data_IF_791177287886
#
_entry.id   IF_791177287886
#
_cell.length_a   1.000
_cell.length_b   1.000
_cell.length_c   1.000
_cell.angle_alpha   90.00
_cell.angle_beta   90.00
_cell.angle_gamma   90.00
#
_symmetry.space_group_name_H-M   'P 1'
#
loop_
_entity.id
_entity.type
_entity.pdbx_description
1 polymer ?
#
# COMPACT_ATOMS: atom_id res chain seq x y z
N UNK A 1 -10.65 26.37 15.42
CA UNK A 1 -11.60 25.63 16.05
C UNK A 1 -10.40 24.32 15.58
N UNK A 2 -9.92 23.77 16.66
CA UNK A 2 -8.90 22.29 15.65
C UNK A 2 -9.78 21.48 15.37
N UNK A 3 -10.25 21.33 13.82
CA UNK A 3 -11.27 19.94 13.61
C UNK A 3 -10.84 19.05 14.26
N UNK A 4 -11.20 17.93 15.07
CA UNK A 4 -10.76 16.79 15.14
C UNK A 4 -11.18 15.87 13.68
N UNK A 5 -9.59 14.91 13.34
CA UNK A 5 -9.55 14.44 12.63
C UNK A 5 -10.42 13.35 12.70
N UNK A 6 -10.79 12.86 13.75
CA UNK A 6 -11.33 10.97 14.17
C UNK A 6 -12.94 11.25 14.03
N UNK A 7 -13.21 12.79 14.41
CA UNK A 7 -14.58 12.97 14.16
C UNK A 7 -14.81 13.27 12.93
N UNK A 8 -14.21 13.80 11.72
CA UNK A 8 -14.67 14.19 10.45
C UNK A 8 -14.26 13.03 9.37
N UNK A 9 -13.16 12.05 10.03
CA UNK A 9 -13.64 10.96 9.51
C UNK A 9 -14.33 9.80 9.66
N UNK A 10 -15.11 9.91 10.97
CA UNK A 10 -16.53 8.39 11.43
C UNK A 10 -17.50 9.58 10.57
N UNK A 11 -17.94 10.75 11.03
CA UNK A 11 -18.87 11.32 9.90
C UNK A 11 -18.72 11.09 8.68
N UNK A 12 -17.75 11.29 7.80
CA UNK A 12 -17.52 11.03 6.61
C UNK A 12 -17.67 9.92 6.07
N UNK A 13 -17.74 8.44 6.89
CA UNK A 13 -18.11 7.54 6.69
C UNK A 13 -19.30 7.27 7.26
N UNK A 14 -20.16 7.37 8.25
CA UNK A 14 -21.78 7.19 8.14
C UNK A 14 -21.84 7.94 6.90
N UNK A 15 -21.81 9.04 6.53
CA UNK A 15 -22.39 9.57 5.08
C UNK A 15 -22.00 8.88 4.04
N UNK A 16 -21.10 8.34 4.06
CA UNK A 16 -20.53 7.50 2.67
C UNK A 16 -21.40 6.14 2.82
N UNK A 17 -21.83 5.56 3.99
CA UNK A 17 -22.52 4.38 3.88
C UNK A 17 -24.17 4.49 4.10
N UNK A 18 -24.54 6.24 4.08
CA UNK A 18 -26.10 5.87 4.18
C UNK A 18 -26.18 6.46 5.48
N UNK A 19 -25.62 5.96 6.45
CA UNK A 19 -26.30 6.34 8.03
C UNK A 19 -26.52 7.71 8.05
N UNK A 20 -27.61 8.04 8.49
CA UNK A 20 -28.38 9.46 9.01
C UNK A 20 -27.25 9.52 10.88
N UNK A 21 -26.70 10.60 10.75
CA UNK A 21 -26.38 10.88 12.33
C UNK A 21 -26.67 12.38 12.41
N UNK A 22 -26.93 12.37 13.56
CA UNK A 22 -27.52 14.02 14.45
C UNK A 22 -26.94 13.60 15.14
N UNK A 23 -26.55 15.04 15.79
CA UNK A 23 -25.78 15.80 17.07
C UNK A 23 -26.30 16.36 18.09
N UNK A 24 -27.11 16.07 19.06
CA UNK A 24 -27.27 17.04 20.37
C UNK A 24 -26.28 17.98 20.92
N UNK A 25 -26.98 18.73 21.20
CA UNK A 25 -26.55 20.16 22.12
C UNK A 25 -24.96 20.01 23.01
N UNK A 26 -25.14 18.67 23.60
CA UNK A 26 -24.37 18.27 24.67
C UNK A 26 -23.18 17.30 23.80
N UNK A 27 -23.17 17.36 22.49
CA UNK A 27 -21.91 16.87 21.79
C UNK A 27 -21.82 15.45 22.19
N UNK A 28 -23.44 14.68 22.33
CA UNK A 28 -23.38 12.85 21.86
C UNK A 28 -24.30 13.13 20.61
N UNK A 29 -23.60 11.89 19.49
CA UNK A 29 -23.86 11.80 18.36
C UNK A 29 -24.97 10.82 18.35
N UNK A 30 -26.16 10.31 17.55
CA UNK A 30 -27.34 9.59 17.66
C UNK A 30 -26.90 9.23 16.07
N UNK A 31 -26.44 8.09 15.75
CA UNK A 31 -27.00 7.33 14.50
C UNK A 31 -28.21 6.22 14.67
N UNK A 32 -28.95 6.06 13.34
CA UNK A 32 -29.60 5.07 13.29
C UNK A 32 -29.50 4.05 12.18
N UNK A 33 -28.85 2.96 12.92
CA UNK A 33 -28.37 2.06 11.49
C UNK A 33 -29.25 1.28 10.93
N UNK A 34 -28.99 1.65 9.52
CA UNK A 34 -29.35 0.72 7.96
C UNK A 34 -29.47 -1.02 8.58
N UNK A 35 -30.42 -1.50 8.72
CA UNK A 35 -30.84 -3.13 8.39
C UNK A 35 -29.71 -3.85 7.40
N UNK A 36 -29.04 -3.44 7.14
CA UNK A 36 -27.89 -3.85 5.15
C UNK A 36 -26.89 -3.74 6.54
N UNK A 37 -26.62 -2.66 7.82
CA UNK A 37 -24.87 -2.67 8.03
C UNK A 37 -25.21 -3.11 9.56
N UNK A 38 -26.26 -3.53 10.26
CA UNK A 38 -26.13 -3.94 11.49
C UNK A 38 -25.21 -5.13 12.10
N UNK A 39 -24.87 -5.65 10.85
CA UNK A 39 -24.03 -6.87 11.14
C UNK A 39 -22.90 -5.91 11.28
N UNK A 40 -22.35 -5.06 10.50
CA UNK A 40 -20.87 -4.03 10.82
C UNK A 40 -21.25 -3.36 12.21
N UNK A 41 -22.41 -2.92 12.76
CA UNK A 41 -22.49 -2.82 14.17
C UNK A 41 -22.98 -3.51 15.48
N UNK A 42 -22.63 -4.75 15.16
CA UNK A 42 -22.98 -5.84 16.34
C UNK A 42 -24.39 -5.86 16.31
N UNK A 43 -24.98 -5.96 15.42
CA UNK A 43 -26.59 -5.65 15.28
C UNK A 43 -27.48 -4.86 15.87
N UNK A 44 -26.78 -3.64 15.98
CA UNK A 44 -27.60 -2.21 16.85
C UNK A 44 -27.90 -1.57 16.03
N UNK A 45 -29.43 -1.43 16.13
CA UNK A 45 -30.06 -0.45 15.76
C UNK A 45 -30.27 1.10 15.60
N UNK A 46 -29.25 1.36 16.71
CA UNK A 46 -29.13 2.61 17.49
C UNK A 46 -27.47 2.75 17.97
N UNK A 47 -26.77 3.69 17.77
CA UNK A 47 -25.83 4.15 18.06
C UNK A 47 -25.80 4.92 18.43
N UNK A 48 -25.44 5.48 19.70
CA UNK A 48 -24.56 6.63 20.81
C UNK A 48 -23.55 6.42 21.07
N UNK A 49 -22.76 7.89 20.40
CA UNK A 49 -21.39 8.08 20.52
C UNK A 49 -20.94 9.48 21.03
N UNK A 50 -19.91 9.20 21.54
CA UNK A 50 -19.13 10.63 21.44
C UNK A 50 -17.33 10.67 21.27
N UNK A 51 -17.10 11.87 20.53
CA UNK A 51 -15.85 12.18 20.66
C UNK A 51 -15.20 12.50 21.84
N UNK A 52 -15.99 13.46 23.17
CA UNK A 52 -15.66 13.86 24.31
C UNK A 52 -15.27 13.27 25.41
N UNK A 53 -14.36 13.06 26.14
CA UNK A 53 -14.02 11.92 27.06
C UNK A 53 -14.59 12.41 28.47
N UNK A 54 -15.01 13.61 28.52
CA UNK A 54 -15.71 13.79 29.67
C UNK A 54 -17.24 13.62 29.55
N UNK A 55 -17.68 13.92 28.37
CA UNK A 55 -19.30 13.42 28.53
C UNK A 55 -19.38 12.18 28.54
N UNK A 56 -18.40 11.42 27.63
CA UNK A 56 -18.64 9.45 27.72
C UNK A 56 -17.83 9.37 29.47
N UNK A 57 -17.70 10.22 30.41
CA UNK A 57 -16.89 9.82 31.53
C UNK A 57 -18.69 9.99 32.53
N UNK A 58 -19.77 10.96 32.11
CA UNK A 58 -21.33 10.86 32.62
C UNK A 58 -22.08 9.97 32.33
N UNK A 59 -21.69 9.73 30.83
CA UNK A 59 -22.74 8.78 30.42
C UNK A 59 -22.47 7.33 29.89
N UNK A 60 -22.13 6.51 30.98
CA UNK A 60 -21.92 4.93 30.72
C UNK A 60 -22.44 4.23 29.85
N UNK A 61 -23.23 4.80 28.93
CA UNK A 61 -24.52 4.62 27.66
C UNK A 61 -23.98 4.63 26.32
N UNK A 62 -22.65 5.64 26.42
CA UNK A 62 -22.25 6.37 25.54
C UNK A 62 -20.90 5.62 24.72
N UNK A 63 -21.05 5.27 23.69
CA UNK A 63 -19.74 5.08 23.32
C UNK A 63 -18.64 6.21 22.73
N UNK A 64 -17.43 6.16 23.73
CA UNK A 64 -16.48 6.80 23.12
C UNK A 64 -15.55 6.47 22.08
N UNK A 65 -15.56 7.41 21.50
CA UNK A 65 -14.59 7.45 19.32
C UNK A 65 -13.50 7.99 19.93
N UNK A 66 -12.39 7.48 20.60
CA UNK A 66 -10.58 7.72 20.32
C UNK A 66 -10.21 7.09 19.85
N UNK A 67 -8.83 7.41 19.67
CA UNK A 67 -7.32 6.73 19.26
C UNK A 67 -7.56 5.18 19.71
N UNK A 68 -7.66 4.43 19.07
CA UNK A 68 -7.58 2.62 20.02
C UNK A 68 -9.35 2.13 20.16
N UNK A 69 -10.04 3.28 19.93
CA UNK A 69 -11.45 2.51 20.32
C UNK A 69 -11.73 1.37 19.08
N UNK A 70 -12.59 0.32 19.05
CA UNK A 70 -12.81 -0.82 18.37
C UNK A 70 -13.90 -0.13 17.79
N UNK A 71 -14.43 0.53 17.68
CA UNK A 71 -15.53 1.09 16.23
C UNK A 71 -14.58 1.83 15.14
N UNK A 72 -13.51 2.63 15.50
CA UNK A 72 -12.93 3.71 15.01
C UNK A 72 -11.72 2.53 14.32
N UNK A 73 -11.61 1.53 14.88
CA UNK A 73 -10.61 0.14 13.93
C UNK A 73 -11.10 -0.22 13.04
N UNK A 74 -12.44 -0.79 13.22
CA UNK A 74 -13.31 -1.03 12.51
C UNK A 74 -14.08 -0.50 11.17
N UNK A 75 -13.51 0.92 11.51
CA UNK A 75 -14.38 1.96 9.91
C UNK A 75 -12.76 1.99 9.25
N UNK A 76 -11.94 1.99 9.96
CA UNK A 76 -10.46 1.92 9.24
C UNK A 76 -10.41 0.88 8.65
N UNK A 77 -10.34 -0.12 9.06
CA UNK A 77 -10.24 -1.84 8.62
C UNK A 77 -11.22 -2.25 7.18
N UNK A 78 -12.42 -1.71 7.86
CA UNK A 78 -13.88 -1.54 5.93
C UNK A 78 -13.46 -0.44 5.16
N UNK A 79 -12.59 0.77 5.59
CA UNK A 79 -12.19 1.80 4.43
C UNK A 79 -11.09 1.37 3.70
N UNK A 80 -10.12 0.20 4.15
CA UNK A 80 -8.84 -0.31 3.56
C UNK A 80 -8.96 -1.35 3.12
N UNK A 81 -10.18 -2.52 3.12
CA UNK A 81 -10.59 -3.53 2.61
C UNK A 81 -10.90 -3.25 1.43
N UNK A 82 -11.54 -1.95 1.23
CA UNK A 82 -12.21 -1.76 -0.28
C UNK A 82 -11.10 -1.08 -1.48
N UNK A 83 -10.33 -2.29 -2.28
CA UNK A 83 -9.77 -1.27 -2.96
C UNK A 83 -10.53 -0.35 -3.90
N UNK A 84 -10.15 0.70 -4.02
CA UNK A 84 -10.70 1.82 -4.89
C UNK A 84 -10.19 2.18 -5.80
N UNK A 85 -10.37 2.56 -6.87
CA UNK A 85 -10.08 2.85 -8.06
C UNK A 85 -10.51 4.38 -8.42
N UNK A 86 -9.80 5.18 -8.34
CA UNK A 86 -10.60 6.67 -8.50
C UNK A 86 -10.10 7.48 -9.47
N UNK A 87 -10.76 7.75 -10.40
CA UNK A 87 -10.02 9.58 -11.34
C UNK A 87 -10.56 10.58 -10.76
N UNK A 88 -9.11 11.17 -10.70
CA UNK A 88 -9.44 12.76 -10.47
C UNK A 88 -9.05 13.57 -11.18
N UNK A 89 -9.32 15.25 -11.34
CA UNK A 89 -8.94 15.66 -12.51
C UNK A 89 -8.48 17.05 -11.73
N UNK A 90 -7.30 17.53 -11.82
CA UNK A 90 -6.50 18.87 -11.65
C UNK A 90 -7.61 20.14 -12.07
N UNK A 91 -7.46 21.12 -10.85
CA UNK A 91 -8.24 22.31 -10.96
C UNK A 91 -6.98 23.10 -10.64
N UNK A 92 -6.68 24.07 -12.16
CA UNK A 92 -5.25 25.01 -12.29
C UNK A 92 -5.42 25.45 -13.38
N UNK A 93 -4.61 26.23 -13.15
CA UNK A 93 -3.32 26.74 -14.77
C UNK A 93 -2.49 25.13 -15.20
N UNK A 94 -2.93 25.07 -16.52
CA UNK A 94 -2.00 23.62 -17.18
C UNK A 94 -1.01 23.88 -17.23
N UNK A 95 -0.13 23.02 -16.95
CA UNK A 95 1.24 22.91 -16.88
C UNK A 95 2.04 22.81 -18.62
N UNK A 96 3.32 23.00 -18.34
CA UNK A 96 3.62 23.15 -19.01
C UNK A 96 4.45 21.73 -19.64
N UNK A 97 4.12 20.88 -20.90
CA UNK A 97 4.73 19.49 -20.72
C UNK A 97 6.13 19.44 -20.31
N UNK A 98 6.77 18.70 -19.52
CA UNK A 98 8.73 18.34 -19.21
C UNK A 98 8.94 18.60 -20.79
N UNK A 99 10.14 19.30 -21.09
CA UNK A 99 10.93 19.36 -21.72
C UNK A 99 11.57 18.39 -21.75
N UNK A 100 11.70 17.15 -22.03
CA UNK A 100 12.75 15.91 -21.60
C UNK A 100 14.38 16.22 -21.93
N UNK A 101 15.29 15.93 -21.44
CA UNK A 101 16.66 16.28 -21.08
C UNK A 101 17.34 15.05 -22.00
N UNK A 102 16.87 14.55 -23.44
CA UNK A 102 17.02 13.20 -23.99
C UNK A 102 17.13 14.13 -25.46
N UNK A 103 17.82 14.45 -26.12
CA UNK A 103 18.53 14.94 -27.48
C UNK A 103 17.85 16.01 -28.12
N UNK A 104 18.34 16.81 -27.59
CA UNK A 104 18.29 18.10 -28.54
C UNK A 104 17.13 19.39 -28.86
N UNK A 105 17.51 20.24 -29.21
CA UNK A 105 16.04 21.74 -29.09
C UNK A 105 15.55 21.10 -30.62
N UNK A 106 14.58 20.29 -30.72
CA UNK A 106 13.56 20.21 -31.37
C UNK A 106 12.68 20.51 -31.10
N UNK A 107 12.27 22.24 -30.87
CA UNK A 107 11.49 23.15 -31.59
C UNK A 107 9.92 22.40 -32.17
N UNK A 108 9.57 22.03 -31.08
CA UNK A 108 7.96 21.24 -31.55
C UNK A 108 6.87 22.15 -31.78
N UNK A 109 6.69 22.62 -32.38
CA UNK A 109 5.27 23.53 -32.52
C UNK A 109 4.57 22.96 -31.56
N UNK A 110 4.33 24.16 -30.76
CA UNK A 110 3.25 24.04 -29.64
C UNK A 110 2.09 24.56 -30.56
N UNK A 111 0.86 23.48 -30.63
CA UNK A 111 -0.16 23.95 -31.53
C UNK A 111 -0.53 24.91 -30.44
N UNK A 112 -0.82 26.36 -30.92
CA UNK A 112 -1.12 27.35 -29.60
C UNK A 112 -2.41 27.07 -28.92
N UNK A 113 -2.35 26.41 -28.06
CA UNK A 113 -4.21 26.87 -27.29
C UNK A 113 -4.97 25.62 -27.27
N UNK A 114 -4.48 24.27 -27.46
CA UNK A 114 -5.17 23.31 -26.99
C UNK A 114 -4.52 22.62 -25.70
N UNK A 115 -5.24 22.48 -24.47
CA UNK A 115 -4.92 21.63 -23.52
C UNK A 115 -5.70 20.43 -23.69
N UNK A 116 -4.82 19.43 -22.79
CA UNK A 116 -5.60 18.05 -22.74
C UNK A 116 -5.42 17.87 -21.29
N UNK A 117 -5.88 16.56 -20.93
CA UNK A 117 -5.21 16.12 -19.55
C UNK A 117 -4.43 14.36 -19.62
N UNK A 118 -3.47 14.98 -18.79
CA UNK A 118 -2.23 14.42 -18.98
C UNK A 118 -2.42 13.35 -17.72
N UNK A 119 -2.47 11.75 -17.80
CA UNK A 119 -2.27 10.83 -16.49
C UNK A 119 -1.05 10.82 -16.13
N UNK A 120 -1.37 10.84 -14.37
CA UNK A 120 0.07 10.66 -13.32
C UNK A 120 -0.98 9.36 -12.39
N UNK A 121 -0.37 8.49 -12.12
CA UNK A 121 -1.22 7.85 -11.73
C UNK A 121 -0.33 7.63 -9.70
N UNK A 122 -1.33 7.15 -8.72
CA UNK A 122 -0.73 7.26 -7.63
C UNK A 122 -1.31 5.93 -6.79
N UNK A 123 -0.17 5.03 -6.45
CA UNK A 123 -0.75 3.70 -5.97
C UNK A 123 -0.34 3.61 -4.36
N UNK A 124 -1.01 3.48 -3.80
CA UNK A 124 -0.83 3.79 -2.16
C UNK A 124 -1.31 2.18 -2.09
N UNK A 125 0.08 2.20 -0.77
CA UNK A 125 0.26 0.11 -0.51
C UNK A 125 -0.01 0.30 1.34
N UNK A 126 0.05 -0.72 1.63
CA UNK A 126 0.45 -1.14 2.95
C UNK A 126 1.19 -2.18 3.00
N UNK A 127 1.97 -2.24 3.75
CA UNK A 127 3.69 -3.14 3.98
C UNK A 127 3.07 -3.92 5.65
N UNK A 128 2.99 -4.91 5.39
CA UNK A 128 3.01 -5.29 6.87
C UNK A 128 3.89 -6.55 6.82
N UNK A 129 4.71 -6.50 8.04
CA UNK A 129 5.62 -6.91 8.81
C UNK A 129 5.37 -8.11 9.36
N UNK A 130 5.35 -9.06 10.01
CA UNK A 130 4.49 -10.15 10.56
C UNK A 130 6.00 -11.23 10.78
N UNK A 131 6.66 -10.53 12.21
CA UNK A 131 6.56 -11.90 13.11
C UNK A 131 6.25 -11.57 14.69
N UNK A 132 7.53 -11.61 15.29
CA UNK A 132 7.17 -11.54 17.01
C UNK A 132 5.56 -10.49 17.23
N UNK A 133 5.93 -9.52 16.39
CA UNK A 133 5.34 -8.38 16.34
C UNK A 133 4.84 -8.28 15.00
N UNK A 134 3.60 -7.39 14.92
CA UNK A 134 3.20 -7.05 13.72
C UNK A 134 3.49 -5.14 13.80
N UNK A 135 3.97 -5.30 12.39
CA UNK A 135 4.36 -3.52 11.94
C UNK A 135 3.52 -3.68 10.48
N UNK A 136 2.51 -2.16 11.17
CA UNK A 136 2.11 -1.95 9.59
C UNK A 136 2.93 -0.45 9.49
N UNK A 137 3.09 -0.15 8.12
CA UNK A 137 3.41 1.05 7.59
C UNK A 137 2.94 1.46 5.74
N UNK A 138 2.51 2.45 5.57
CA UNK A 138 1.69 2.99 4.74
C UNK A 138 2.86 3.82 3.76
N UNK A 139 2.76 3.10 2.48
CA UNK A 139 3.57 4.19 0.81
C UNK A 139 2.47 4.74 -0.09
N UNK A 140 3.11 5.36 -0.56
CA UNK A 140 2.08 6.45 -1.89
C UNK A 140 3.34 6.33 -2.79
N UNK A 141 3.19 5.82 -4.03
CA UNK A 141 3.97 5.70 -5.00
C UNK A 141 3.41 6.38 -5.78
N UNK A 142 3.58 7.44 -6.63
CA UNK A 142 3.58 8.47 -7.70
C UNK A 142 3.76 7.91 -8.84
N UNK A 143 3.90 7.34 -9.97
CA UNK A 143 4.14 7.40 -11.52
C UNK A 143 3.97 8.55 -12.08
N UNK A 144 4.60 9.23 -13.28
CA UNK A 144 4.37 9.64 -14.24
C UNK A 144 4.65 9.51 -15.14
N UNK A 145 4.75 9.09 -16.15
CA UNK A 145 4.40 8.01 -17.70
C UNK A 145 5.06 8.76 -18.46
N UNK A 146 4.85 10.23 -18.06
CA UNK A 146 5.54 11.32 -19.75
C UNK A 146 7.02 11.43 -18.91
N UNK A 147 6.68 11.38 -17.80
CA UNK A 147 8.42 11.96 -17.00
C UNK A 147 9.42 10.68 -17.12
N UNK A 148 8.72 9.45 -17.31
CA UNK A 148 9.43 8.48 -16.68
C UNK A 148 9.86 8.18 -15.33
N UNK A 149 9.19 8.72 -14.50
CA UNK A 149 9.53 9.24 -13.13
C UNK A 149 8.89 8.57 -12.37
N UNK A 150 9.15 7.65 -11.37
CA UNK A 150 8.29 7.48 -9.76
C UNK A 150 8.80 7.99 -8.41
N UNK A 151 8.41 8.46 -7.94
CA UNK A 151 8.26 9.10 -6.42
C UNK A 151 7.40 7.97 -5.83
N UNK A 152 8.26 7.56 -4.57
CA UNK A 152 7.85 6.94 -3.27
C UNK A 152 7.75 7.60 -2.04
N UNK A 153 7.18 7.93 -1.63
CA UNK A 153 6.73 8.68 -0.36
C UNK A 153 6.21 7.42 0.83
N UNK A 154 6.73 7.58 2.18
CA UNK A 154 6.30 6.74 3.30
C UNK A 154 4.85 7.52 3.91
N UNK A 155 4.10 7.09 3.68
CA UNK A 155 2.80 7.29 4.48
C UNK A 155 2.07 7.74 2.98
N UNK A 156 0.15 8.08 3.29
CA UNK A 156 -0.19 8.33 2.65
C UNK A 156 -0.20 9.20 1.94
N UNK A 157 -0.30 9.82 0.28
CA UNK A 157 -0.20 10.73 -0.36
C UNK A 157 -1.03 11.76 -0.11
N UNK A 158 -0.18 13.43 0.13
CA UNK A 158 -1.36 14.40 0.46
C UNK A 158 -1.75 15.48 -1.00
N UNK A 159 -3.04 14.47 -1.25
CA UNK A 159 -3.72 14.84 -2.23
C UNK A 159 -5.19 15.63 -1.59
N UNK A 160 -4.77 17.30 -1.84
CA UNK A 160 -5.43 18.43 -1.77
C UNK A 160 -6.66 18.27 -2.33
N UNK A 161 -8.05 17.92 -1.64
CA UNK A 161 -8.85 17.78 -1.84
C UNK A 161 -9.80 19.08 -2.87
N UNK A 162 -9.34 19.95 -2.63
CA UNK A 162 -9.40 21.45 -2.98
C UNK A 162 -9.59 21.48 -4.19
N UNK A 163 -8.02 20.93 -4.66
CA UNK A 163 -7.29 21.05 -6.10
C UNK A 163 -7.91 20.09 -6.70
N UNK A 164 -8.34 18.98 -6.75
CA UNK A 164 -9.13 17.78 -7.09
C UNK A 164 -10.48 17.97 -7.66
N UNK A 165 -11.12 17.35 -8.89
CA UNK A 165 -12.51 17.01 -8.72
C UNK A 165 -12.74 15.68 -9.48
N UNK A 166 -13.96 14.84 -9.25
CA UNK A 166 -14.26 13.47 -9.81
C UNK A 166 -14.47 13.81 -11.52
N UNK A 167 -15.01 15.27 -11.71
CA UNK A 167 -15.63 15.48 -12.91
C UNK A 167 -14.82 16.07 -13.61
N UNK A 168 -14.13 15.98 -14.64
CA UNK A 168 -13.55 16.34 -15.89
C UNK A 168 -13.82 17.89 -16.69
N UNK A 169 -13.18 18.94 -17.11
CA UNK A 169 -13.57 20.08 -17.59
C UNK A 169 -14.41 20.25 -18.63
N UNK A 170 -15.68 20.58 -18.64
CA UNK A 170 -16.17 20.55 -20.35
C UNK A 170 -15.03 21.17 -21.75
N UNK A 171 -15.08 19.98 -22.51
CA UNK A 171 -14.28 20.30 -23.86
C UNK A 171 -12.71 19.88 -23.66
N UNK A 172 -12.42 19.65 -22.71
CA UNK A 172 -11.14 19.03 -22.59
C UNK A 172 -10.51 17.55 -22.98
N UNK A 173 -10.06 17.32 -24.19
CA UNK A 173 -9.38 15.77 -24.16
C UNK A 173 -8.87 15.46 -23.12
N UNK A 174 -9.44 14.00 -23.01
CA UNK A 174 -8.50 13.34 -22.22
C UNK A 174 -7.30 12.39 -22.66
N UNK A 175 -5.63 13.22 -22.84
CA UNK A 175 -4.92 11.69 -23.62
C UNK A 175 -5.05 10.70 -22.79
N UNK A 176 -5.94 9.60 -22.97
CA UNK A 176 -6.13 8.05 -22.60
C UNK A 176 -4.22 7.70 -23.42
N UNK A 177 -3.28 8.59 -22.63
CA UNK A 177 -1.98 8.30 -23.10
C UNK A 177 -1.83 6.51 -22.30
N UNK A 178 -2.12 5.80 -23.80
CA UNK A 178 -2.42 3.99 -23.55
C UNK A 178 -1.03 3.64 -22.56
N UNK A 179 -0.27 4.10 -22.20
CA UNK A 179 0.90 4.10 -20.92
C UNK A 179 0.20 2.67 -20.23
N UNK A 180 0.40 1.56 -20.39
CA UNK A 180 0.09 0.12 -19.69
C UNK A 180 0.17 0.47 -18.02
N UNK A 181 -0.81 0.91 -17.76
CA UNK A 181 -1.28 1.08 -16.19
C UNK A 181 -0.59 -0.23 -15.77
N UNK A 182 -0.63 -1.71 -15.81
CA UNK A 182 0.19 -2.88 -15.55
C UNK A 182 1.49 -2.25 -15.37
N UNK A 183 2.08 -1.72 -16.55
CA UNK A 183 3.89 -1.52 -16.81
C UNK A 183 4.08 -0.77 -15.38
N UNK A 184 2.74 0.63 -15.48
CA UNK A 184 4.05 1.32 -14.47
C UNK A 184 3.34 0.50 -12.43
N UNK A 185 2.06 -0.04 -12.42
CA UNK A 185 2.13 -0.89 -11.56
C UNK A 185 3.38 -1.87 -11.19
N UNK A 186 3.90 -2.65 -12.24
CA UNK A 186 4.52 -3.54 -11.71
C UNK A 186 6.41 -2.41 -11.59
N UNK A 187 6.98 -1.19 -12.24
CA UNK A 187 7.48 -0.71 -12.30
C UNK A 187 7.37 0.07 -10.47
N UNK A 188 6.14 0.48 -10.21
CA UNK A 188 5.74 0.60 -8.73
C UNK A 188 6.45 -0.30 -7.51
N UNK A 189 5.94 -1.63 -7.60
CA UNK A 189 6.37 -2.26 -7.04
C UNK A 189 7.65 -2.67 -6.64
N UNK A 190 8.33 -2.91 -8.06
CA UNK A 190 10.00 -3.02 -8.07
C UNK A 190 10.68 -1.96 -6.94
N UNK A 191 10.17 -1.03 -7.30
CA UNK A 191 10.48 0.63 -6.45
C UNK A 191 10.18 0.08 -5.21
N UNK A 192 9.35 -0.51 -4.55
CA UNK A 192 8.69 -0.69 -3.15
C UNK A 192 9.24 -1.44 -2.42
N UNK A 193 9.30 -2.53 -3.23
CA UNK A 193 10.21 -3.67 -2.99
C UNK A 193 12.08 -3.06 -2.61
N UNK A 194 12.39 -2.56 -3.51
CA UNK A 194 13.62 -1.69 -3.29
C UNK A 194 13.88 -1.21 -2.19
N UNK A 195 13.13 -0.06 -1.59
CA UNK A 195 13.31 0.67 -0.64
C UNK A 195 12.65 -0.13 0.72
N UNK A 196 11.72 -1.35 0.71
CA UNK A 196 11.71 -1.46 1.80
C UNK A 196 12.82 -3.03 2.22
N UNK A 197 13.78 -3.37 0.91
CA UNK A 197 14.76 -4.60 1.62
C UNK A 197 15.69 -4.33 2.74
N UNK A 198 16.37 -2.62 2.52
CA UNK A 198 17.24 -2.31 3.45
C UNK A 198 16.64 -3.14 4.65
N UNK A 199 15.19 -2.86 5.45
CA UNK A 199 14.27 -2.85 6.50
C UNK A 199 14.08 -4.16 6.25
N UNK A 200 13.83 -5.03 5.65
CA UNK A 200 13.65 -6.47 5.94
C UNK A 200 14.96 -6.87 5.72
N UNK A 201 16.19 -7.09 5.50
CA UNK A 201 17.14 -7.18 5.82
C UNK A 201 17.45 -6.93 7.49
N UNK A 202 17.50 -5.87 7.85
CA UNK A 202 17.72 -5.54 9.62
C UNK A 202 16.65 -6.02 10.65
N UNK A 203 15.60 -6.49 10.24
CA UNK A 203 14.47 -6.83 11.23
C UNK A 203 14.74 -8.49 10.83
N UNK A 204 15.33 -9.37 9.71
CA UNK A 204 15.85 -10.60 9.66
C UNK A 204 16.70 -10.76 10.32
N UNK A 205 18.42 -9.47 10.26
CA UNK A 205 18.91 -10.32 10.96
C UNK A 205 18.70 -10.29 12.70
N UNK A 206 18.13 -9.15 13.11
CA UNK A 206 17.58 -9.09 14.11
C UNK A 206 16.97 -10.61 14.96
N UNK A 207 15.83 -11.10 14.13
CA UNK A 207 15.14 -11.66 14.41
C UNK A 207 16.01 -13.32 14.12
N UNK A 208 17.05 -13.52 13.28
CA UNK A 208 18.19 -14.36 13.36
C UNK A 208 18.81 -14.16 14.89
N UNK A 209 19.27 -13.18 15.20
CA UNK A 209 20.62 -13.14 16.53
C UNK A 209 19.46 -13.29 17.67
N UNK A 210 18.34 -13.35 17.38
CA UNK A 210 17.09 -13.58 18.70
C UNK A 210 16.60 -14.59 18.76
N UNK A 211 16.76 -15.75 17.66
CA UNK A 211 16.76 -16.75 16.89
C UNK A 211 17.75 -17.84 17.41
N UNK A 212 18.69 -17.38 17.13
CA UNK A 212 19.86 -18.10 17.68
C UNK A 212 19.89 -18.60 18.98
N UNK A 213 20.17 -16.77 19.76
CA UNK A 213 19.98 -17.04 21.85
C UNK A 213 18.85 -17.73 22.00
N UNK A 214 17.96 -17.72 21.54
CA UNK A 214 16.36 -18.72 22.42
C UNK A 214 17.22 -20.18 22.15
N UNK A 215 17.00 -20.62 20.88
CA UNK A 215 17.46 -21.74 20.55
C UNK A 215 18.90 -22.23 21.36
N UNK A 216 19.74 -21.27 21.34
CA UNK A 216 20.90 -22.25 22.29
C UNK A 216 20.58 -22.21 23.63
N UNK A 217 20.07 -21.37 24.43
CA UNK A 217 19.20 -21.36 25.40
C UNK A 217 18.66 -23.37 25.48
N UNK A 218 17.71 -23.20 24.65
CA UNK A 218 16.83 -24.34 24.92
C UNK A 218 17.09 -25.54 24.63
N UNK A 219 18.54 -25.57 23.57
CA UNK A 219 19.23 -26.71 23.57
C UNK A 219 19.91 -27.13 24.90
N UNK A 220 20.93 -25.96 25.21
CA UNK A 220 21.41 -26.34 26.58
C UNK A 220 20.61 -26.82 27.63
N UNK A 221 19.20 -26.36 27.98
CA UNK A 221 18.56 -27.02 28.67
C UNK A 221 18.10 -28.51 28.38
N UNK A 222 18.00 -28.75 27.12
CA UNK A 222 17.56 -29.89 26.47
C UNK A 222 18.62 -30.85 26.67
N UNK A 223 19.61 -30.69 26.29
CA UNK A 223 20.93 -31.26 26.54
C UNK A 223 21.36 -31.77 28.12
N UNK A 224 21.05 -30.81 29.09
CA UNK A 224 21.29 -30.88 30.67
C UNK A 224 20.34 -32.28 31.27
N UNK A 225 18.42 -31.96 30.39
CA UNK A 225 17.46 -33.10 31.25
C UNK A 225 18.19 -34.21 30.20
N UNK A 226 18.63 -34.07 29.39
CA UNK A 226 19.18 -35.69 28.60
C UNK A 226 20.21 -36.69 29.18
N UNK A 227 21.21 -35.33 29.91
CA UNK A 227 22.11 -35.67 30.37
C UNK A 227 21.88 -36.47 32.08
N UNK A 228 20.82 -36.05 32.66
CA UNK A 228 20.36 -36.20 33.70
C UNK A 228 19.46 -38.12 33.98
N UNK A 229 18.59 -37.59 32.51
CA UNK A 229 17.79 -38.72 32.59
C UNK A 229 18.87 -40.27 32.05
N UNK A 230 20.10 -39.77 31.41
CA UNK A 230 21.10 -40.80 31.31
C UNK A 230 22.03 -41.39 32.10
N UNK A 231 22.24 -40.04 33.22
CA UNK A 231 22.69 -40.98 34.24
C UNK A 231 21.64 -41.47 35.03
N UNK A 232 20.39 -41.34 35.59
CA UNK A 232 19.09 -42.01 35.75
C UNK A 232 19.25 -43.58 35.65
N UNK A 233 19.54 -43.74 34.26
CA UNK A 233 19.47 -44.77 33.51
C UNK A 233 21.04 -45.74 33.79
N UNK A 234 21.98 -45.13 34.34
CA UNK A 234 23.02 -46.17 34.47
C UNK A 234 22.72 -46.39 35.68
N UNK A 235 22.43 -45.59 36.78
CA UNK A 235 21.88 -45.45 38.10
C UNK A 235 20.93 -46.93 38.64
N UNK A 236 19.82 -47.30 37.68
CA UNK A 236 19.16 -48.02 37.49
C UNK A 236 19.24 -49.33 37.31
N UNK A 237 20.52 -49.93 36.72
CA UNK A 237 20.84 -51.10 36.55
C UNK A 237 21.24 -52.00 37.65
N UNK A 238 20.75 -51.55 38.89
CA UNK A 238 20.91 -52.34 40.35
C UNK A 238 19.73 -52.65 41.26
N UNK A 239 18.71 -52.81 40.23
CA UNK A 239 17.78 -53.04 40.62
C UNK A 239 16.96 -53.84 39.91
N UNK A 240 16.09 -55.18 40.58
CA UNK A 240 15.44 -56.18 39.93
C UNK A 240 14.16 -55.93 38.74
N UNK A 241 14.03 -54.44 38.75
CA UNK A 241 12.52 -53.96 37.90
C UNK A 241 13.71 -53.43 37.19
N UNK A 242 14.50 -53.31 36.25
CA UNK A 242 15.43 -52.93 35.42
C UNK A 242 14.98 -52.20 34.01
N UNK A 243 14.38 -53.72 33.28
CA UNK A 243 13.69 -53.47 32.68
C UNK A 243 12.74 -52.33 32.09
N UNK A 244 11.97 -52.46 33.40
CA UNK A 244 10.46 -51.43 33.30
C UNK A 244 11.35 -50.39 33.52
N UNK A 245 11.84 -49.81 34.28
CA UNK A 245 12.79 -48.46 34.82
C UNK A 245 13.39 -47.93 33.37
N UNK A 246 13.92 -48.94 32.72
CA UNK A 246 14.63 -48.55 31.64
C UNK A 246 13.94 -48.14 30.47
N UNK A 247 12.94 -48.64 30.33
CA UNK A 247 12.06 -48.53 29.23
C UNK A 247 10.98 -47.00 29.60
N UNK A 248 10.64 -46.84 31.02
CA UNK A 248 10.17 -45.70 31.06
C UNK A 248 11.21 -44.48 31.17
N UNK A 249 12.85 -44.21 31.25
CA UNK A 249 14.02 -43.62 30.92
C UNK A 249 13.42 -43.73 29.36
N UNK A 250 13.38 -44.34 28.47
CA UNK A 250 13.54 -44.18 27.47
C UNK A 250 12.31 -43.83 26.67
N UNK A 251 10.97 -44.30 27.02
CA UNK A 251 9.78 -43.54 26.79
C UNK A 251 10.21 -41.98 27.13
N UNK A 252 11.14 -41.65 28.10
CA UNK A 252 11.11 -39.83 28.37
C UNK A 252 12.16 -39.16 27.69
N UNK A 253 13.22 -39.69 27.12
CA UNK A 253 14.01 -39.55 26.20
C UNK A 253 13.58 -39.01 25.41
N UNK A 254 12.23 -40.10 24.33
CA UNK A 254 11.58 -39.87 23.35
C UNK A 254 10.72 -38.94 23.45
N UNK A 255 9.70 -38.50 24.37
CA UNK A 255 9.31 -37.93 24.31
C UNK A 255 9.52 -36.20 24.65
N UNK A 256 11.00 -35.90 24.92
CA UNK A 256 11.22 -34.93 24.97
C UNK A 256 11.95 -34.78 23.61
N UNK A 257 12.65 -35.45 22.67
CA UNK A 257 12.71 -35.32 21.52
C UNK A 257 11.61 -35.44 20.62
N UNK A 258 10.83 -35.36 20.70
CA UNK A 258 9.38 -35.05 20.18
C UNK A 258 9.17 -33.77 20.40
N UNK A 259 9.07 -33.29 21.76
CA UNK A 259 9.01 -31.88 22.43
C UNK A 259 10.47 -31.05 21.61
N UNK A 260 11.59 -31.24 22.17
CA UNK A 260 12.28 -30.46 20.92
C UNK A 260 12.36 -30.20 19.76
N UNK A 261 11.91 -30.97 18.56
CA UNK A 261 11.64 -30.95 17.91
C UNK A 261 10.16 -29.91 17.58
N UNK A 262 9.16 -29.86 18.17
CA UNK A 262 7.56 -29.19 18.19
C UNK A 262 8.69 -27.80 18.61
N UNK A 263 9.04 -27.57 19.67
CA UNK A 263 9.75 -26.17 19.98
C UNK A 263 10.15 -25.95 19.04
N UNK A 264 11.24 -26.12 18.46
CA UNK A 264 12.06 -25.76 17.04
C UNK A 264 11.30 -25.15 15.89
N UNK A 265 9.85 -25.69 15.64
CA UNK A 265 9.57 -25.30 14.73
C UNK A 265 8.32 -23.83 14.98
N UNK A 266 7.94 -24.47 16.52
CA UNK A 266 7.29 -23.29 17.06
C UNK A 266 8.40 -21.71 16.99
N UNK A 267 9.77 -21.92 17.90
CA UNK A 267 10.63 -20.95 17.12
C UNK A 267 10.86 -20.61 15.97
N UNK A 268 11.01 -21.65 14.77
CA UNK A 268 11.26 -21.09 13.77
C UNK A 268 9.76 -20.15 13.19
N UNK A 269 8.62 -20.37 13.36
CA UNK A 269 7.55 -19.73 12.98
C UNK A 269 7.62 -18.49 13.53
N UNK A 270 7.41 -18.62 14.90
CA UNK A 270 7.85 -17.44 16.07
C UNK A 270 8.93 -16.05 15.22
N UNK A 271 9.90 -16.62 14.88
CA UNK A 271 10.98 -15.74 14.34
C UNK A 271 11.10 -15.61 12.26
N UNK A 272 10.66 -16.36 12.16
CA UNK A 272 10.04 -15.99 10.62
C UNK A 272 9.73 -14.78 10.04
N UNK A 273 10.09 -13.72 9.66
CA UNK A 273 9.64 -12.73 9.28
C UNK A 273 8.75 -12.84 8.06
N UNK A 274 7.31 -12.73 7.96
CA UNK A 274 6.25 -12.80 6.59
C UNK A 274 6.19 -11.03 6.56
N UNK A 275 6.11 -11.10 5.39
CA UNK A 275 6.17 -9.61 4.27
C UNK A 275 4.99 -9.82 3.51
N UNK A 276 3.88 -9.06 3.88
CA UNK A 276 2.41 -8.61 2.79
C UNK A 276 2.25 -7.95 2.52
N UNK A 277 2.19 -7.36 1.46
CA UNK A 277 1.94 -6.05 0.52
C UNK A 277 0.34 -6.04 -0.33
N UNK A 278 0.09 -5.54 0.40
CA UNK A 278 -1.86 -5.03 -0.10
C UNK A 278 -1.72 -3.73 -0.52
N UNK A 279 -2.25 -3.49 -2.04
CA UNK A 279 -2.60 -2.32 -2.52
C UNK A 279 -4.07 -1.92 -1.91
N UNK A 280 -3.69 -0.51 -1.15
CA UNK A 280 -5.19 -0.25 -0.66
C UNK A 280 -5.86 0.98 -1.93
N UNK A 281 -5.65 1.36 -3.06
CA UNK A 281 -6.16 2.43 -3.90
C UNK A 281 -5.51 2.68 -4.62
N UNK A 282 -5.94 2.72 -6.01
CA UNK A 282 -5.18 2.95 -7.04
C UNK A 282 -6.03 4.86 -7.62
N UNK A 283 -4.99 5.83 -7.78
CA UNK A 283 -5.56 7.19 -8.38
C UNK A 283 -5.37 7.67 -9.46
N UNK A 284 -5.83 7.56 -11.01
CA UNK A 284 -5.37 8.42 -11.75
C UNK A 284 -5.50 9.70 -11.85
N UNK A 285 -4.33 10.23 -11.39
CA UNK A 285 -4.80 12.04 -11.69
C UNK A 285 -4.69 12.40 -12.97
N UNK A 286 -5.71 13.03 -13.77
CA UNK A 286 -5.29 14.03 -15.01
C UNK A 286 -5.39 15.23 -14.39
N UNK A 287 -4.21 16.01 -15.06
CA UNK A 287 -2.95 17.10 -15.08
C UNK A 287 -3.27 18.02 -16.07
N UNK A 288 -4.39 19.17 -16.03
CA UNK A 288 -4.41 19.98 -17.26
C UNK A 288 -2.89 20.10 -17.90
N UNK A 289 -2.41 19.94 -19.03
CA UNK A 289 -1.47 19.98 -19.67
C UNK A 289 -1.50 20.74 -21.02
N UNK A 290 -0.59 21.93 -21.42
CA UNK A 290 -0.34 22.58 -22.86
C UNK A 290 -0.03 21.57 -23.69
N UNK A 291 -0.24 21.25 -24.98
CA UNK A 291 0.26 20.95 -25.95
C UNK A 291 -0.67 19.96 -26.88
N UNK A 292 0.09 18.93 -27.77
CA UNK A 292 -0.21 17.97 -28.73
C UNK A 292 -0.50 17.15 -27.23
N UNK A 293 -1.63 16.16 -27.67
CA UNK A 293 -1.67 15.09 -26.81
C UNK A 293 -0.66 13.71 -27.16
N UNK A 294 0.13 12.76 -26.53
CA UNK A 294 1.13 11.73 -26.87
C UNK A 294 0.88 11.01 -27.98
N UNK A 295 -0.74 10.36 -27.98
CA UNK A 295 -1.50 9.58 -28.86
C UNK A 295 -0.91 10.36 -30.41
N UNK A 296 -1.67 11.75 -30.64
CA UNK A 296 -1.24 11.85 -32.00
C UNK A 296 0.23 12.19 -32.50
N UNK A 297 1.04 12.54 -31.12
CA UNK A 297 2.43 12.59 -31.88
C UNK A 297 2.68 11.43 -32.46
N UNK A 298 2.54 9.77 -31.55
CA UNK A 298 2.39 8.60 -31.83
C UNK A 298 1.84 8.21 -33.88
N UNK A 299 0.71 8.85 -33.92
CA UNK A 299 0.20 8.78 -34.94
C UNK A 299 0.51 9.47 -36.35
N UNK A 300 1.68 10.71 -35.99
CA UNK A 300 2.28 11.18 -36.87
C UNK A 300 3.36 10.80 -36.79
N UNK A 301 3.76 9.80 -36.19
CA UNK A 301 5.20 9.09 -36.67
C UNK A 301 5.41 8.02 -37.08
N UNK A 302 4.29 7.45 -37.08
CA UNK A 302 3.98 6.04 -37.66
C UNK A 302 3.62 6.38 -38.91
N UNK A 303 2.80 7.73 -39.43
CA UNK A 303 1.98 8.03 -40.58
C UNK A 303 3.72 8.76 -41.58
N UNK A 304 4.50 9.01 -40.93
CA UNK A 304 5.53 9.69 -41.16
C UNK A 304 6.79 8.47 -41.72
N UNK A 305 6.25 7.81 -42.76
CA UNK A 305 7.42 6.99 -43.31
C UNK A 305 7.70 6.76 -45.08
N UNK A 306 8.41 7.42 -45.52
CA UNK A 306 8.63 8.02 -46.97
C UNK A 306 8.00 8.86 -47.39
N UNK A 307 8.67 10.44 -47.73
CA UNK A 307 9.36 11.30 -48.88
C UNK A 307 10.07 10.45 -49.76
N UNK A 308 10.20 10.07 -51.04
CA UNK A 308 10.99 9.71 -52.03
C UNK A 308 11.43 11.27 -52.07
N UNK A 309 13.32 10.93 -51.98
CA UNK A 309 14.16 11.98 -52.81
C UNK A 309 14.13 11.33 -54.47
N UNK A 310 12.95 12.31 -54.76
CA UNK A 310 12.70 12.22 -56.25
C UNK A 310 12.66 13.46 -57.05
N UNK A 311 14.18 13.24 -57.53
CA UNK A 311 14.38 14.31 -59.24
C UNK A 311 14.20 16.18 -59.49
N UNK A 312 15.05 16.61 -58.84
CA UNK A 312 15.35 17.47 -59.99
C UNK A 312 16.40 17.58 -60.95
N UNK A 313 16.07 17.13 -61.84
CA UNK A 313 17.21 17.07 -62.86
C UNK A 313 18.15 18.26 -63.79
N UNK A 314 19.06 18.09 -63.69
CA UNK A 314 20.04 18.82 -64.62
C UNK A 314 19.47 19.71 -65.29
N UNK A 315 20.18 21.03 -65.08
CA UNK A 315 19.85 22.08 -66.13
C UNK A 315 20.43 22.10 -67.22
N UNK A 316 19.78 22.05 -68.34
CA UNK A 316 20.46 22.28 -69.69
C UNK A 316 20.44 23.70 -70.04
N UNK A 317 21.03 24.10 -70.54
CA UNK A 317 21.03 25.51 -70.99
C UNK A 317 20.35 25.43 -72.21
N UNK A 318 19.68 26.51 -72.75
CA UNK A 318 19.48 26.67 -73.99
C UNK A 318 19.81 28.37 -74.13
N UNK A 319 20.39 28.99 -74.71
CA UNK A 319 20.80 30.19 -75.08
C UNK A 319 19.74 31.05 -75.96
N UNK A 320 19.06 32.11 -76.26
CA UNK A 320 18.52 32.72 -77.73
C UNK A 320 19.16 34.21 -77.39
N UNK A 321 19.77 34.30 -78.52
CA UNK A 321 20.35 36.02 -78.70
C UNK A 321 18.76 36.68 -78.97
N UNK A 322 19.41 38.28 -78.27
CA UNK A 322 19.13 39.58 -78.43
C UNK A 322 19.61 39.87 -80.05
N UNK A 323 18.71 40.45 -80.52
CA UNK A 323 19.23 41.50 -82.01
C UNK A 323 20.14 42.44 -81.41
#
# INVERSE_FOLDING_TARGET
MTTNKIQELVTAFMTMVGIPTTQSAEGIWHATIPEAERSFFNGFEQLSFTFDREVAEKHRDLELIAEGSYLLKRIVERLVGIPKVSRLFRLGAPEMPPIGTARGPELRLLTPGKVHYRQQVVFNFKVSFTSEDRCERLFSVLADPAKHEIYLKEGLGDLDPTQFREDPEPGVPIDESGADLLRLYLEACRQLESTIAPQVGEIRARNAGRFDAEFGRYRDFLEEQKRELLKKKENVCFHLYFFQKEEEIDRMIKDLETEHTRKVEELKEKYQLKVEVGLINAIVLCIPTIGAPASQVRKKKREGLALPVGLMGSGKQEVRPAV
#
